data_IF_255376201273
#
_entry.id   IF_255376201273
#
_cell.length_a   1.000
_cell.length_b   1.000
_cell.length_c   1.000
_cell.angle_alpha   90.00
_cell.angle_beta   90.00
_cell.angle_gamma   90.00
#
_symmetry.space_group_name_H-M   'P 1'
#
loop_
_entity.id
_entity.type
_entity.pdbx_description
1 polymer ?
#
# COMPACT_ATOMS: atom_id res chain seq x y z
N UNK A 1 59.46 -6.55 -11.56
CA UNK A 1 57.66 -6.42 -11.13
C UNK A 1 57.22 -6.94 -9.95
N UNK A 2 56.83 -6.44 -8.93
CA UNK A 2 56.96 -7.28 -7.73
C UNK A 2 56.11 -8.33 -7.72
N UNK A 3 56.20 -9.32 -7.34
CA UNK A 3 55.11 -10.72 -7.04
C UNK A 3 53.96 -9.93 -6.37
N UNK A 4 54.20 -9.56 -5.07
CA UNK A 4 53.43 -8.87 -4.37
C UNK A 4 52.35 -8.07 -5.03
N UNK A 5 52.46 -7.60 -5.91
CA UNK A 5 51.76 -6.47 -6.94
C UNK A 5 51.22 -7.48 -7.67
N UNK A 6 51.81 -8.07 -8.73
CA UNK A 6 50.53 -9.17 -9.26
C UNK A 6 49.91 -10.16 -8.62
N UNK A 7 49.99 -10.38 -7.05
CA UNK A 7 48.76 -11.26 -6.32
C UNK A 7 47.77 -9.91 -5.89
N UNK A 8 48.57 -8.35 -5.55
CA UNK A 8 47.13 -7.71 -5.15
C UNK A 8 46.04 -7.36 -7.26
N UNK A 9 46.79 -7.58 -8.08
CA UNK A 9 45.93 -7.23 -8.94
C UNK A 9 45.39 -8.69 -9.57
N UNK A 10 45.99 -9.63 -9.38
CA UNK A 10 44.88 -11.36 -9.13
C UNK A 10 44.05 -11.25 -8.21
N UNK A 11 43.70 -10.49 -7.05
CA UNK A 11 42.86 -10.40 -6.10
C UNK A 11 41.90 -9.14 -6.33
N UNK A 12 41.92 -8.41 -6.91
CA UNK A 12 40.98 -7.39 -7.43
C UNK A 12 40.52 -7.46 -8.43
N UNK A 13 40.77 -8.76 -9.36
CA UNK A 13 39.90 -9.55 -11.01
C UNK A 13 39.28 -10.33 -10.49
N UNK A 14 38.96 -10.61 -9.11
CA UNK A 14 38.02 -11.73 -8.39
C UNK A 14 36.98 -11.18 -8.52
N UNK A 15 36.58 -9.37 -7.97
CA UNK A 15 35.28 -9.39 -8.11
C UNK A 15 34.59 -9.11 -9.50
N UNK A 16 33.62 -9.98 -10.02
CA UNK A 16 33.04 -10.23 -10.71
C UNK A 16 31.75 -9.02 -10.25
N UNK A 17 31.71 -7.69 -10.51
CA UNK A 17 30.86 -6.56 -10.32
C UNK A 17 29.78 -7.47 -11.24
N UNK A 18 28.68 -8.37 -10.55
CA UNK A 18 27.46 -8.69 -10.75
C UNK A 18 26.64 -7.62 -11.33
N UNK A 19 26.55 -6.95 -12.23
CA UNK A 19 25.75 -6.02 -12.99
C UNK A 19 24.04 -6.78 -11.97
N UNK A 20 23.76 -6.15 -10.76
CA UNK A 20 22.17 -7.20 -10.18
C UNK A 20 21.40 -6.56 -10.96
N UNK A 21 20.48 -7.08 -12.00
CA UNK A 21 19.36 -6.58 -12.76
C UNK A 21 18.46 -6.30 -12.12
N UNK A 22 17.72 -5.46 -11.68
CA UNK A 22 16.82 -4.66 -10.78
C UNK A 22 15.51 -5.07 -11.83
N UNK A 23 14.90 -6.08 -11.51
CA UNK A 23 13.12 -6.93 -11.92
C UNK A 23 12.58 -5.98 -11.10
N UNK A 24 12.15 -4.86 -11.31
CA UNK A 24 10.86 -4.46 -10.12
C UNK A 24 9.86 -5.05 -10.81
N UNK A 25 8.70 -5.24 -10.05
CA UNK A 25 7.19 -5.63 -10.44
C UNK A 25 7.05 -3.99 -10.85
N UNK A 26 6.34 -3.57 -11.93
CA UNK A 26 5.16 -2.31 -12.16
C UNK A 26 4.05 -2.68 -12.47
N UNK A 27 2.79 -1.98 -11.94
CA UNK A 27 1.52 -1.95 -12.44
C UNK A 27 0.73 -0.78 -12.45
N UNK A 28 -0.45 -1.12 -13.31
CA UNK A 28 -1.27 0.02 -13.39
C UNK A 28 -1.38 0.81 -12.14
N UNK A 29 -2.18 1.82 -11.97
CA UNK A 29 -2.63 2.67 -10.89
C UNK A 29 -1.84 2.50 -9.30
N UNK A 30 -0.63 2.45 -9.40
CA UNK A 30 0.16 2.21 -8.06
C UNK A 30 -0.26 3.10 -7.08
N UNK A 31 -1.11 3.69 -7.03
CA UNK A 31 -2.03 4.58 -6.13
C UNK A 31 -2.84 4.17 -5.16
N UNK A 32 -3.15 2.58 -5.95
CA UNK A 32 -4.07 1.45 -4.56
C UNK A 32 -2.72 1.54 -3.29
N UNK A 33 -1.79 1.42 -3.66
CA UNK A 33 -0.95 0.70 -2.84
C UNK A 33 -0.40 1.71 -1.33
N UNK A 34 -0.83 2.83 -2.16
CA UNK A 34 -0.91 4.00 -1.02
C UNK A 34 -1.67 3.75 0.22
N UNK A 35 -0.64 3.99 1.69
CA UNK A 35 -1.86 4.02 2.93
C UNK A 35 -2.97 5.28 2.85
N UNK A 36 -3.84 4.91 3.17
CA UNK A 36 -4.94 6.07 3.16
C UNK A 36 -4.74 6.96 3.98
N UNK A 37 -4.51 6.74 5.44
CA UNK A 37 -4.51 7.29 6.44
C UNK A 37 -3.14 7.65 7.19
N UNK A 38 -3.34 8.71 8.42
CA UNK A 38 -2.38 8.99 8.77
C UNK A 38 -1.86 7.76 9.83
N UNK A 39 -2.76 7.46 11.01
CA UNK A 39 -2.68 6.33 11.19
C UNK A 39 -2.02 5.37 11.21
N UNK A 40 -2.02 4.58 9.97
CA UNK A 40 -1.50 3.32 9.23
C UNK A 40 -0.13 3.55 9.11
N UNK A 41 0.07 4.85 8.58
CA UNK A 41 1.07 5.47 7.55
C UNK A 41 2.31 5.97 9.29
N UNK A 42 1.86 6.52 10.37
CA UNK A 42 2.46 6.17 11.49
C UNK A 42 3.16 5.27 11.93
N UNK A 43 2.20 4.24 11.57
CA UNK A 43 2.61 2.49 11.74
C UNK A 43 3.63 1.98 11.08
N UNK A 44 3.91 2.67 9.86
CA UNK A 44 4.71 1.99 8.95
C UNK A 44 4.35 1.15 7.80
N UNK A 45 3.53 1.88 7.30
CA UNK A 45 2.19 1.61 6.42
C UNK A 45 1.18 0.33 6.30
N UNK A 46 0.81 -0.05 7.43
CA UNK A 46 0.18 -1.32 8.02
C UNK A 46 -0.89 -1.30 8.48
N UNK A 47 -1.98 -1.92 8.41
CA UNK A 47 -3.36 -1.78 9.29
C UNK A 47 -4.29 -2.98 8.97
N UNK A 48 -3.59 -4.69 8.70
CA UNK A 48 -4.50 -5.74 8.05
C UNK A 48 -4.89 -6.02 9.53
N UNK A 49 -4.31 -6.05 10.46
CA UNK A 49 -3.80 -6.54 11.52
C UNK A 49 -4.33 -5.93 13.19
N UNK A 50 -4.02 -4.37 12.71
CA UNK A 50 -4.43 -3.74 13.57
C UNK A 50 -5.98 -3.32 14.02
N UNK A 51 -6.04 -2.65 15.46
CA UNK A 51 -7.55 -2.53 15.88
C UNK A 51 -8.33 -1.90 14.71
N UNK A 52 -9.61 -1.95 15.32
CA UNK A 52 -10.52 -0.82 14.08
C UNK A 52 -10.45 0.48 13.88
N UNK A 53 -10.76 0.66 13.33
CA UNK A 53 -10.96 2.64 13.19
C UNK A 53 -11.35 2.86 11.87
N UNK A 54 -11.56 4.25 11.69
CA UNK A 54 -12.39 4.65 10.47
C UNK A 54 -12.18 4.17 9.08
N UNK A 55 -10.93 4.20 8.78
CA UNK A 55 -10.02 3.78 7.65
C UNK A 55 -9.54 2.31 7.29
N UNK A 56 -10.27 1.60 8.28
CA UNK A 56 -10.19 -0.26 7.78
C UNK A 56 -10.80 -0.59 6.90
N UNK A 57 -11.66 0.33 6.16
CA UNK A 57 -11.87 -0.22 4.48
C UNK A 57 -11.18 -0.47 3.61
N UNK A 58 -9.96 0.51 3.57
CA UNK A 58 -8.77 0.12 2.99
C UNK A 58 -7.80 -0.78 3.44
N UNK A 59 -7.89 -1.46 4.55
CA UNK A 59 -6.74 -2.03 5.22
C UNK A 59 -7.51 -3.43 5.11
N UNK A 60 -8.45 -3.74 5.59
CA UNK A 60 -9.48 -5.17 6.23
C UNK A 60 -10.99 -4.36 6.80
N UNK A 61 -11.79 -4.52 5.84
CA UNK A 61 -13.06 -3.86 6.23
C UNK A 61 -14.00 -5.05 7.27
N UNK A 62 -13.35 -6.10 7.51
CA UNK A 62 -13.57 -7.11 8.14
C UNK A 62 -13.35 -7.03 10.13
N UNK A 63 -13.32 -6.09 10.01
CA UNK A 63 -12.62 -5.30 11.43
C UNK A 63 -13.61 -4.07 11.88
N UNK A 64 -14.48 -3.70 11.13
CA UNK A 64 -15.63 -2.97 11.84
C UNK A 64 -16.82 -3.78 12.42
N UNK A 65 -16.69 -5.02 12.37
CA UNK A 65 -17.97 -5.87 12.68
C UNK A 65 -17.25 -5.61 14.65
N UNK A 66 -16.03 -5.21 14.83
CA UNK A 66 -15.45 -5.18 16.13
C UNK A 66 -15.39 -3.73 16.35
N UNK A 67 -15.93 -2.92 16.04
CA UNK A 67 -16.77 -1.52 16.17
C UNK A 67 -17.23 -1.44 17.16
N UNK A 68 -16.72 -0.24 18.65
CA UNK A 68 -17.64 -0.19 19.40
C UNK A 68 -18.83 0.53 19.02
N UNK A 69 -18.70 1.07 18.23
CA UNK A 69 -19.31 2.54 17.41
C UNK A 69 -20.18 1.96 16.42
N UNK A 70 -21.62 2.38 16.35
CA UNK A 70 -22.63 1.59 15.21
C UNK A 70 -21.75 2.24 13.61
N UNK A 71 -21.74 3.40 13.43
CA UNK A 71 -21.42 4.23 12.48
C UNK A 71 -19.66 5.16 12.74
N UNK A 72 -19.56 5.29 11.13
CA UNK A 72 -18.30 6.19 11.29
C UNK A 72 -18.11 7.04 10.12
N UNK A 73 -17.30 7.92 10.01
CA UNK A 73 -17.06 8.66 8.41
C UNK A 73 -15.60 8.90 9.15
N UNK A 74 -14.96 9.17 7.73
CA UNK A 74 -13.54 9.61 7.88
C UNK A 74 -12.99 10.14 6.50
N UNK A 75 -12.17 11.03 6.66
CA UNK A 75 -11.36 12.01 5.69
C UNK A 75 -9.99 12.28 5.57
N UNK A 76 -8.80 11.77 4.93
CA UNK A 76 -7.51 11.82 5.04
C UNK A 76 -7.62 12.71 3.66
N UNK A 77 -5.86 13.14 3.86
CA UNK A 77 -5.06 13.96 3.15
C UNK A 77 -3.43 13.71 2.92
N UNK A 78 -3.25 13.28 2.30
CA UNK A 78 -2.04 12.97 1.67
C UNK A 78 -1.39 14.02 0.68
N UNK A 79 -0.35 14.71 1.00
CA UNK A 79 0.41 15.03 -0.39
C UNK A 79 1.24 14.37 -0.79
N UNK A 80 1.84 14.46 -1.71
CA UNK A 80 2.22 13.49 -2.94
C UNK A 80 3.43 14.16 -3.24
N UNK A 81 4.97 14.01 -3.46
CA UNK A 81 6.13 14.44 -4.16
C UNK A 81 6.14 15.63 -3.60
N UNK A 82 5.83 16.39 -2.49
CA UNK A 82 5.58 17.65 -1.60
C UNK A 82 6.86 18.62 -1.92
N UNK A 83 8.11 17.99 -1.97
CA UNK A 83 9.61 18.78 -2.12
C UNK A 83 9.54 19.56 -3.72
N UNK A 84 8.72 18.99 -4.27
CA UNK A 84 8.96 19.19 -5.74
C UNK A 84 7.43 19.79 -6.26
N UNK A 85 6.55 19.58 -5.76
CA UNK A 85 5.35 20.27 -6.27
C UNK A 85 3.93 20.10 -5.85
N UNK A 86 3.40 20.89 -5.15
CA UNK A 86 1.89 21.36 -4.42
C UNK A 86 0.44 20.82 -4.53
N UNK A 87 0.44 20.15 -6.00
CA UNK A 87 -0.66 19.45 -6.80
C UNK A 87 -1.24 18.37 -6.77
N UNK A 88 -0.07 17.36 -6.68
CA UNK A 88 0.18 16.26 -6.78
C UNK A 88 -0.49 15.59 -4.51
N UNK A 89 -1.56 15.15 -4.75
CA UNK A 89 -2.20 14.69 -4.01
C UNK A 89 -2.97 13.03 -3.72
N UNK A 90 -3.34 12.83 -2.51
CA UNK A 90 -4.07 11.62 -2.51
C UNK A 90 -4.84 12.16 -1.80
N UNK A 91 -6.30 12.05 -1.92
CA UNK A 91 -7.27 12.23 -0.71
C UNK A 91 -8.16 10.73 -0.49
N UNK A 92 -8.86 10.85 0.69
CA UNK A 92 -9.65 9.71 0.97
C UNK A 92 -10.59 9.64 1.41
N UNK A 93 -12.49 9.53 1.57
CA UNK A 93 -13.15 9.27 2.39
C UNK A 93 -13.56 8.07 2.89
N UNK A 94 -14.06 7.47 3.45
CA UNK A 94 -14.07 6.10 4.21
C UNK A 94 -15.75 6.19 4.80
N UNK A 95 -16.65 5.56 4.69
CA UNK A 95 -17.71 5.77 5.70
C UNK A 95 -18.40 4.22 6.47
N UNK A 96 -18.39 3.82 7.40
CA UNK A 96 -18.88 2.06 7.47
C UNK A 96 -20.15 2.82 8.72
N UNK A 97 -20.66 1.52 8.27
CA UNK A 97 -22.18 0.97 9.81
C UNK A 97 -22.26 -0.33 9.64
N UNK A 98 -22.51 -0.50 11.29
CA UNK A 98 -22.57 -1.89 11.61
C UNK A 98 -24.55 -2.40 11.34
N UNK A 99 -24.78 -3.21 10.74
CA UNK A 99 -26.11 -3.75 10.11
C UNK A 99 -26.43 -4.20 11.61
N UNK A 100 -25.79 -4.57 11.87
CA UNK A 100 -25.86 -5.61 13.17
C UNK A 100 -24.87 -6.34 14.04
N UNK A 101 -24.69 -6.66 15.20
CA UNK A 101 -23.99 -7.73 15.76
C UNK A 101 -22.84 -8.47 15.16
N UNK A 102 -23.41 -9.17 14.13
CA UNK A 102 -23.13 -9.54 13.08
C UNK A 102 -22.63 -9.06 11.42
N UNK A 103 -23.18 -7.89 11.08
CA UNK A 103 -22.73 -7.75 9.80
C UNK A 103 -22.46 -6.28 10.10
N UNK A 104 -21.77 -5.71 8.61
CA UNK A 104 -21.28 -4.62 8.60
C UNK A 104 -21.68 -4.01 7.09
N UNK A 105 -21.43 -2.70 6.89
CA UNK A 105 -21.08 -2.38 5.44
C UNK A 105 -20.29 -1.27 5.61
N UNK A 106 -19.76 -1.02 4.67
CA UNK A 106 -18.61 0.18 4.46
C UNK A 106 -18.36 0.44 2.40
N UNK A 107 -17.83 1.67 2.38
CA UNK A 107 -17.74 2.07 1.19
C UNK A 107 -16.98 3.33 1.33
N UNK A 108 -15.70 3.64 0.07
CA UNK A 108 -14.64 4.48 0.23
C UNK A 108 -14.77 5.11 -1.41
N UNK A 109 -14.34 6.29 -1.25
CA UNK A 109 -13.63 7.19 -2.08
C UNK A 109 -12.19 7.16 -2.02
N UNK A 110 -11.16 6.85 -3.14
CA UNK A 110 -9.76 7.33 -3.17
C UNK A 110 -9.88 8.25 -4.47
N UNK A 111 -9.23 9.41 -3.91
CA UNK A 111 -9.13 10.51 -5.48
C UNK A 111 -7.46 10.15 -5.47
N UNK A 112 -6.56 10.50 -6.75
CA UNK A 112 -5.20 10.62 -6.60
C UNK A 112 -5.34 11.74 -7.77
N UNK A 113 -4.80 13.01 -7.55
CA UNK A 113 -4.50 13.87 -8.39
C UNK A 113 -2.51 13.85 -8.53
N UNK A 114 -2.10 13.65 -10.08
CA UNK A 114 -0.90 13.29 -10.23
C UNK A 114 -0.72 15.38 -10.94
N UNK A 115 -1.21 16.04 -10.74
CA UNK A 115 -1.18 17.73 -10.58
C UNK A 115 -1.17 17.79 -12.10
N UNK A 116 -0.99 19.51 -12.17
CA UNK A 116 -1.54 20.14 -13.28
C UNK A 116 0.05 19.84 -14.05
N UNK A 117 -0.23 19.27 -15.57
CA UNK A 117 0.74 19.27 -16.41
C UNK A 117 0.79 20.48 -17.71
N UNK A 118 1.74 21.34 -17.76
CA UNK A 118 1.35 21.90 -19.10
C UNK A 118 2.33 21.27 -20.28
N UNK A 119 1.72 21.01 -21.33
CA UNK A 119 1.79 20.63 -22.58
C UNK A 119 2.06 21.52 -23.33
N UNK A 120 3.84 21.93 -24.00
CA UNK A 120 4.13 22.83 -25.30
C UNK A 120 4.08 22.28 -26.44
N UNK A 121 4.21 22.24 -27.72
CA UNK A 121 3.94 21.85 -29.05
C UNK A 121 5.07 22.19 -29.42
N UNK A 122 5.07 24.22 -29.00
CA UNK A 122 6.47 24.71 -29.02
C UNK A 122 6.80 25.43 -28.15
N UNK A 123 7.87 26.01 -28.22
CA UNK A 123 8.93 27.11 -27.01
C UNK A 123 7.60 28.39 -26.57
N UNK A 124 6.99 28.50 -27.87
CA UNK A 124 5.87 30.13 -28.03
C UNK A 124 4.82 30.06 -27.99
N UNK A 125 3.97 28.20 -27.83
CA UNK A 125 2.64 28.18 -27.61
C UNK A 125 2.11 28.51 -26.08
N UNK A 126 1.14 28.51 -26.27
CA UNK A 126 0.16 28.87 -24.87
C UNK A 126 0.07 27.11 -24.50
N UNK A 127 0.34 27.14 -23.68
CA UNK A 127 0.41 25.53 -22.73
C UNK A 127 -1.49 25.26 -23.11
N UNK A 128 -1.00 23.71 -23.64
CA UNK A 128 -2.18 22.91 -22.81
C UNK A 128 -2.44 22.44 -21.33
N UNK A 129 -3.07 22.46 -20.73
CA UNK A 129 -3.02 22.14 -19.16
C UNK A 129 -4.11 20.87 -19.30
N UNK A 130 -3.50 19.67 -18.75
CA UNK A 130 -3.99 18.89 -18.23
C UNK A 130 -3.73 18.52 -16.87
N UNK A 131 -4.85 17.75 -16.37
CA UNK A 131 -5.30 17.44 -15.21
C UNK A 131 -5.63 15.98 -14.86
N UNK A 132 -4.15 14.94 -15.19
CA UNK A 132 -4.50 12.93 -15.27
C UNK A 132 -4.45 13.07 -13.25
N UNK A 133 -5.59 12.08 -13.41
CA UNK A 133 -5.69 11.92 -12.07
C UNK A 133 -6.24 10.15 -11.87
N UNK A 134 -6.55 9.77 -10.99
CA UNK A 134 -7.31 8.21 -10.72
C UNK A 134 -8.17 8.17 -9.70
N UNK A 135 -8.80 7.51 -9.46
CA UNK A 135 -10.29 7.04 -8.41
C UNK A 135 -10.30 5.46 -8.24
N UNK A 136 -11.01 4.93 -7.05
CA UNK A 136 -11.57 4.29 -7.16
C UNK A 136 -13.18 4.62 -6.15
N UNK A 137 -13.92 3.49 -6.03
CA UNK A 137 -15.19 3.84 -5.48
C UNK A 137 -15.26 1.93 -5.10
N UNK A 138 -15.32 2.03 -3.30
CA UNK A 138 -15.49 0.60 -2.99
C UNK A 138 -16.39 0.70 -2.37
N UNK A 139 -16.98 -0.86 -2.36
CA UNK A 139 -18.29 -1.39 -1.58
C UNK A 139 -18.13 -2.45 -0.28
N UNK A 140 -18.00 -2.82 0.55
CA UNK A 140 -17.68 -3.87 0.94
C UNK A 140 -18.78 -4.27 2.52
N UNK A 141 -18.84 -5.41 2.60
CA UNK A 141 -19.56 -6.07 3.13
C UNK A 141 -19.13 -7.04 4.28
N UNK A 142 -19.37 -7.08 5.21
CA UNK A 142 -18.60 -7.94 6.37
C UNK A 142 -19.70 -8.54 7.37
N UNK A 143 -19.02 -9.76 7.69
CA UNK A 143 -20.01 -10.82 8.48
C UNK A 143 -18.82 -11.77 9.38
N UNK A 144 -19.73 -11.77 10.77
CA UNK A 144 -18.98 -12.22 11.54
C UNK A 144 -19.32 -13.73 11.64
N UNK A 145 -18.16 -14.45 11.15
CA UNK A 145 -18.46 -15.85 11.39
C UNK A 145 -18.20 -16.82 12.44
N UNK A 146 -17.58 -16.42 13.95
CA UNK A 146 -17.53 -16.97 15.05
C UNK A 146 -17.77 -15.48 15.95
N UNK A 147 -17.32 -15.54 17.44
CA UNK A 147 -17.10 -14.23 18.25
C UNK A 147 -15.89 -13.75 18.23
N UNK A 148 -14.81 -14.29 17.92
CA UNK A 148 -13.24 -13.97 17.56
C UNK A 148 -12.90 -13.96 15.73
N UNK A 149 -13.45 -14.24 15.03
CA UNK A 149 -13.40 -14.03 13.52
C UNK A 149 -14.35 -13.38 12.71
N UNK A 150 -14.29 -12.37 11.55
CA UNK A 150 -15.09 -11.99 11.00
C UNK A 150 -14.41 -12.29 9.35
N UNK A 151 -15.33 -12.27 7.96
CA UNK A 151 -14.36 -11.77 7.32
C UNK A 151 -15.46 -10.87 6.43
N UNK A 152 -14.72 -10.47 5.06
CA UNK A 152 -15.28 -9.34 4.34
C UNK A 152 -15.19 -9.78 2.78
N UNK A 153 -16.09 -9.12 1.77
CA UNK A 153 -15.99 -8.98 0.25
C UNK A 153 -16.02 -7.73 0.22
N UNK A 154 -15.06 -7.10 -0.41
CA UNK A 154 -15.41 -5.65 -1.31
C UNK A 154 -15.32 -5.88 -3.04
N UNK A 155 -16.30 -4.64 -3.43
CA UNK A 155 -16.16 -4.51 -4.48
C UNK A 155 -15.70 -3.44 -4.79
N UNK A 156 -14.80 -2.89 -6.15
CA UNK A 156 -14.09 -1.70 -6.42
C UNK A 156 -14.38 -1.35 -7.70
N UNK A 157 -14.55 -0.32 -7.74
CA UNK A 157 -14.82 0.06 -9.72
C UNK A 157 -13.10 1.28 -9.08
N UNK A 158 -12.50 1.11 -10.31
CA UNK A 158 -11.71 1.99 -10.48
C UNK A 158 -11.21 2.68 -11.97
N UNK A 159 -10.67 3.52 -11.81
CA UNK A 159 -10.70 4.49 -13.00
C UNK A 159 -9.24 5.27 -12.94
N UNK A 160 -8.50 5.47 -14.42
CA UNK A 160 -7.12 6.19 -14.63
C UNK A 160 -7.19 7.00 -15.90
N UNK A 161 -7.09 8.19 -15.40
CA UNK A 161 -7.22 9.05 -16.61
C UNK A 161 -5.67 9.80 -16.43
N UNK A 162 -4.59 9.24 -17.19
CA UNK A 162 -3.34 9.54 -17.57
C UNK A 162 -3.07 10.23 -18.58
N UNK A 163 -3.70 10.19 -19.65
CA UNK A 163 -3.78 10.94 -20.99
C UNK A 163 -3.42 12.04 -20.96
N UNK A 164 -2.47 12.05 -21.72
CA UNK A 164 -1.45 13.13 -22.51
C UNK A 164 -1.90 13.46 -23.59
N UNK A 165 -2.58 14.61 -23.89
CA UNK A 165 -2.81 14.66 -25.37
C UNK A 165 -1.39 15.73 -26.40
N UNK A 166 -1.15 14.79 -26.58
CA UNK A 166 0.00 15.08 -27.60
C UNK A 166 -0.59 14.40 -28.79
N UNK A 167 -0.31 15.11 -30.12
CA UNK A 167 -0.87 14.67 -31.42
C UNK A 167 -0.57 13.55 -31.48
N UNK A 168 -0.03 12.53 -31.43
CA UNK A 168 -0.01 11.00 -31.86
C UNK A 168 0.27 9.78 -30.66
N UNK A 169 -0.37 10.49 -29.69
CA UNK A 169 -1.06 9.96 -28.60
C UNK A 169 -2.78 9.35 -28.74
N UNK A 170 -2.13 7.87 -28.62
CA UNK A 170 -3.35 6.61 -28.74
C UNK A 170 -3.79 6.40 -27.43
N UNK A 171 -3.50 6.82 -26.26
CA UNK A 171 -3.53 6.89 -24.83
C UNK A 171 -5.29 7.30 -24.47
N UNK A 172 -5.70 6.65 -23.65
CA UNK A 172 -7.06 6.79 -23.35
C UNK A 172 -7.37 6.59 -22.25
N UNK A 173 -8.32 7.34 -21.38
CA UNK A 173 -8.72 6.59 -19.87
C UNK A 173 -8.93 5.20 -20.00
N UNK A 174 -8.38 4.31 -18.64
CA UNK A 174 -8.98 3.24 -18.75
C UNK A 174 -9.88 2.93 -17.32
N UNK A 175 -10.46 2.12 -17.14
CA UNK A 175 -11.06 1.78 -16.28
C UNK A 175 -11.26 -0.19 -16.00
N UNK A 176 -11.23 -0.37 -14.57
CA UNK A 176 -11.40 -1.87 -14.26
C UNK A 176 -12.26 -2.19 -13.12
N UNK A 177 -12.46 -2.97 -12.50
CA UNK A 177 -13.25 -3.84 -11.09
C UNK A 177 -12.32 -4.44 -10.87
N UNK A 178 -12.35 -4.72 -9.52
CA UNK A 178 -11.45 -5.58 -8.65
C UNK A 178 -12.48 -6.04 -7.49
N UNK A 179 -12.20 -6.97 -6.69
CA UNK A 179 -12.65 -7.75 -5.60
C UNK A 179 -11.32 -7.79 -4.89
N UNK A 180 -11.93 -8.10 -3.36
CA UNK A 180 -11.26 -7.68 -2.15
C UNK A 180 -11.80 -8.89 -1.36
N UNK A 181 -10.99 -9.63 -0.67
CA UNK A 181 -11.25 -10.46 0.29
C UNK A 181 -10.52 -10.51 1.25
N UNK A 182 -11.20 -10.76 2.49
CA UNK A 182 -10.50 -10.29 3.51
C UNK A 182 -10.85 -10.72 4.95
N UNK A 183 -9.88 -11.17 6.02
CA UNK A 183 -10.53 -11.98 7.34
C UNK A 183 -9.78 -11.33 8.28
N UNK A 184 -10.05 -11.20 9.64
CA UNK A 184 -9.98 -10.97 10.93
C UNK A 184 -10.37 -11.40 12.09
N UNK A 185 -9.10 -11.39 12.77
CA UNK A 185 -9.32 -12.09 14.15
C UNK A 185 -8.73 -11.40 15.24
N UNK A 186 -9.35 -11.32 15.69
CA UNK A 186 -9.36 -10.72 17.72
C UNK A 186 -9.78 -11.49 18.95
N UNK A 187 -9.13 -12.05 19.21
CA UNK A 187 -9.23 -12.78 21.09
C UNK A 187 -10.02 -11.82 21.65
N UNK A 188 -10.45 -12.35 22.89
CA UNK A 188 -11.21 -11.92 23.78
C UNK A 188 -9.93 -11.41 24.82
N UNK A 189 -10.75 -10.60 25.57
CA UNK A 189 -9.29 -10.10 26.45
C UNK A 189 -8.91 -10.89 27.54
N UNK A 190 -7.61 -11.59 27.62
CA UNK A 190 -6.66 -12.50 28.21
C UNK A 190 -6.09 -12.06 29.40
N UNK A 191 -6.03 -11.68 30.55
CA UNK A 191 -5.44 -11.19 31.72
C UNK A 191 -3.81 -12.52 32.05
N UNK A 192 -3.27 -11.42 31.56
CA UNK A 192 -1.50 -12.43 32.32
C UNK A 192 -0.86 -11.30 33.50
N UNK A 193 0.34 -12.35 33.67
CA UNK A 193 0.87 -11.73 34.93
C UNK A 193 1.38 -10.45 35.27
N UNK A 194 1.00 -9.34 35.50
CA UNK A 194 1.35 -7.88 35.05
C UNK A 194 0.30 -7.16 34.20
N UNK A 195 -0.18 -7.78 33.01
CA UNK A 195 -0.97 -6.71 31.77
C UNK A 195 -2.61 -7.31 31.46
N UNK A 196 -3.17 -7.06 30.95
CA UNK A 196 -4.37 -7.79 30.25
C UNK A 196 -3.54 -7.70 28.71
N UNK A 197 -4.17 -8.46 28.01
CA UNK A 197 -3.84 -8.32 26.37
C UNK A 197 -4.81 -8.88 25.37
N UNK A 198 -4.35 -8.58 24.46
CA UNK A 198 -6.09 -8.30 22.99
C UNK A 198 -4.80 -9.37 21.98
N UNK A 199 -5.04 -10.01 21.21
CA UNK A 199 -4.20 -10.84 19.80
C UNK A 199 -5.18 -10.32 19.21
N UNK A 200 -4.89 -9.99 17.34
CA UNK A 200 -4.98 -9.78 16.46
C UNK A 200 -4.46 -10.59 15.54
N UNK A 201 -4.72 -10.86 14.52
CA UNK A 201 -4.68 -11.31 13.36
C UNK A 201 -5.34 -11.14 12.25
N UNK A 202 -4.83 -10.65 10.50
CA UNK A 202 -5.65 -10.44 9.37
C UNK A 202 -5.01 -10.91 8.44
N UNK A 203 -5.79 -10.99 7.00
CA UNK A 203 -5.36 -11.22 6.08
C UNK A 203 -6.22 -9.96 5.55
N UNK A 204 -5.84 -10.08 3.95
CA UNK A 204 -6.02 -9.13 2.79
C UNK A 204 -5.26 -9.71 1.31
N UNK A 205 -6.30 -9.92 0.73
CA UNK A 205 -6.15 -9.80 -1.14
C UNK A 205 -7.16 -8.78 -1.31
N UNK A 206 -6.15 -7.87 -1.94
CA UNK A 206 -6.82 -6.84 -2.33
C UNK A 206 -6.28 -6.70 -4.00
N UNK A 207 -7.46 -5.95 -4.69
CA UNK A 207 -7.34 -6.05 -5.95
C UNK A 207 -7.07 -7.19 -7.17
N UNK A 208 -8.56 -7.79 -6.74
CA UNK A 208 -8.23 -9.38 -7.49
C UNK A 208 -9.52 -8.93 -8.65
N UNK A 209 -8.26 -8.65 -10.09
CA UNK A 209 -9.10 -7.69 -11.11
C UNK A 209 -8.49 -8.27 -12.54
N UNK A 210 -8.86 -7.73 -13.60
CA UNK A 210 -8.57 -7.62 -15.19
C UNK A 210 -7.45 -6.30 -14.93
N UNK A 211 -6.56 -6.67 -15.83
CA UNK A 211 -5.34 -6.04 -16.47
C UNK A 211 -6.29 -4.45 -16.74
N UNK A 212 -5.53 -3.61 -16.75
CA UNK A 212 -5.82 -2.05 -17.50
C UNK A 212 -5.04 -2.10 -18.85
N UNK A 213 -5.94 -1.77 -19.67
CA UNK A 213 -5.80 -1.45 -20.83
C UNK A 213 -6.11 0.41 -21.32
N UNK A 214 -5.12 0.92 -21.71
CA UNK A 214 -4.85 2.53 -21.84
C UNK A 214 -5.15 2.63 -23.20
N UNK A 215 -5.03 1.59 -24.38
CA UNK A 215 -4.73 1.87 -25.73
C UNK A 215 -6.05 1.28 -26.38
N UNK A 216 -7.00 1.83 -27.54
CA UNK A 216 -7.80 1.11 -28.60
C UNK A 216 -7.27 0.24 -29.27
N UNK A 217 -5.99 0.19 -29.80
CA UNK A 217 -5.28 -0.55 -31.08
C UNK A 217 -5.20 -1.84 -30.33
N UNK A 218 -5.81 -2.91 -31.46
CA UNK A 218 -5.21 -4.31 -31.39
C UNK A 218 -4.30 -4.34 -31.27
N UNK A 219 -3.96 -5.10 -29.82
CA UNK A 219 -2.72 -5.47 -29.31
C UNK A 219 -2.11 -4.43 -28.89
N UNK A 220 -2.52 -3.46 -27.84
CA UNK A 220 -2.31 -2.17 -27.17
C UNK A 220 -1.61 -2.96 -25.73
N UNK A 221 -0.28 -2.48 -24.94
CA UNK A 221 -0.19 -2.88 -23.86
C UNK A 221 -1.17 -2.97 -22.95
N UNK A 222 -1.77 -4.34 -22.05
CA UNK A 222 -2.14 -4.38 -20.82
C UNK A 222 -1.47 -4.24 -19.58
N UNK A 223 -1.41 -3.60 -18.59
CA UNK A 223 -0.64 -3.65 -17.26
C UNK A 223 -1.72 -4.55 -16.17
N UNK A 224 -1.10 -5.09 -15.45
CA UNK A 224 -1.67 -5.54 -14.59
C UNK A 224 -1.92 -4.72 -13.36
N UNK A 225 -3.08 -4.21 -12.42
CA UNK A 225 -3.70 -4.19 -11.41
C UNK A 225 -2.57 -4.30 -10.21
N UNK A 226 -2.41 -4.02 -9.38
CA UNK A 226 -1.60 -4.37 -7.92
C UNK A 226 -2.63 -5.37 -6.87
N UNK A 227 -2.62 -6.54 -7.60
CA UNK A 227 -3.05 -7.41 -6.54
C UNK A 227 -2.19 -7.52 -5.84
N UNK A 228 -2.33 -7.87 -4.02
CA UNK A 228 -1.70 -7.69 -3.24
C UNK A 228 -1.87 -8.15 -1.77
N UNK A 229 -1.55 -9.37 -1.79
CA UNK A 229 -1.39 -10.39 -0.53
C UNK A 229 -0.81 -9.22 0.70
N UNK A 230 -1.69 -8.94 2.00
CA UNK A 230 -1.80 -8.45 3.18
C UNK A 230 -1.58 -9.83 4.17
N UNK A 231 -0.95 -9.78 5.18
CA UNK A 231 -0.97 -10.77 5.91
C UNK A 231 0.07 -10.16 7.56
N UNK A 232 -0.83 -10.10 8.62
CA UNK A 232 -0.56 -9.56 9.66
C UNK A 232 -0.82 -10.01 10.94
N UNK A 233 -0.12 -9.74 11.74
CA UNK A 233 -0.54 -10.07 13.43
C UNK A 233 -0.47 -8.65 14.27
N UNK A 234 -1.45 -8.66 15.37
CA UNK A 234 -0.83 -7.29 16.21
C UNK A 234 -1.05 -8.41 17.91
N UNK A 235 -0.52 -7.64 18.88
CA UNK A 235 -0.64 -8.05 20.11
C UNK A 235 -0.52 -6.74 20.69
N UNK A 236 -1.78 -6.31 21.75
CA UNK A 236 -1.79 -5.17 22.17
C UNK A 236 -2.18 -5.63 23.82
N UNK A 237 -0.98 -4.90 24.65
CA UNK A 237 -0.58 -5.22 25.96
C UNK A 237 -1.16 -3.81 26.59
N UNK A 238 -2.37 -4.24 27.48
CA UNK A 238 -3.14 -3.49 28.36
C UNK A 238 -2.77 -3.20 29.69
N UNK A 239 -1.77 -2.31 30.46
CA UNK A 239 -1.13 -2.35 31.65
C UNK A 239 -2.17 -1.85 32.84
N UNK A 240 -2.80 -0.89 32.49
CA UNK A 240 -4.10 -0.24 33.46
C UNK A 240 -5.22 0.25 32.19
N UNK A 241 -6.02 0.92 33.54
CA UNK A 241 -7.46 1.49 32.80
C UNK A 241 -6.94 2.32 31.57
N UNK A 242 -5.84 3.32 32.00
CA UNK A 242 -5.21 4.52 30.95
C UNK A 242 -3.82 3.95 29.96
N UNK A 243 -2.79 2.71 30.30
CA UNK A 243 -1.96 2.66 29.53
C UNK A 243 -1.77 1.10 28.53
N UNK A 244 -2.15 1.65 27.35
CA UNK A 244 -1.46 0.11 26.50
C UNK A 244 -0.72 0.52 25.50
N UNK A 245 -0.18 -0.84 25.04
CA UNK A 245 1.00 -0.61 23.69
C UNK A 245 0.73 -1.94 22.78
N UNK A 246 0.30 -1.55 21.93
CA UNK A 246 0.22 -2.41 20.67
C UNK A 246 1.59 -2.54 19.74
N UNK A 247 1.99 -3.62 19.62
CA UNK A 247 2.73 -4.09 18.98
C UNK A 247 2.11 -4.74 17.28
N UNK A 248 2.51 -4.56 15.97
CA UNK A 248 1.82 -4.59 14.83
C UNK A 248 3.22 -5.47 13.98
N UNK A 249 2.85 -6.52 13.33
CA UNK A 249 3.91 -7.29 12.06
C UNK A 249 3.14 -6.91 10.85
N UNK A 250 3.20 -6.70 9.62
CA UNK A 250 2.54 -7.12 8.56
C UNK A 250 3.69 -7.60 7.86
N UNK A 251 2.82 -8.73 6.89
CA UNK A 251 3.76 -9.40 5.72
C UNK A 251 3.11 -8.98 4.08
N UNK A 252 3.81 -8.17 3.55
CA UNK A 252 3.13 -8.20 1.95
C UNK A 252 3.81 -8.90 0.99
N UNK A 253 2.97 -9.13 0.27
CA UNK A 253 3.41 -9.77 -1.56
C UNK A 253 2.96 -9.13 -2.74
N UNK A 254 3.25 -9.11 -3.52
CA UNK A 254 2.69 -8.20 -5.19
C UNK A 254 2.48 -9.97 -5.29
N UNK A 255 0.86 -10.25 -5.62
CA UNK A 255 0.49 -11.01 -6.82
C UNK A 255 0.35 -11.08 -8.16
N UNK A 256 1.82 -10.36 -8.70
CA UNK A 256 1.56 -9.93 -10.11
C UNK A 256 3.06 -10.55 -10.40
N UNK A 257 3.14 -11.30 -12.33
CA UNK A 257 4.10 -11.93 -12.18
C UNK A 257 5.19 -11.24 -12.47
N UNK A 258 6.55 -11.88 -11.86
CA UNK A 258 7.91 -11.01 -11.94
C UNK A 258 8.02 -11.10 -13.70
N UNK A 259 8.91 -9.75 -14.00
CA UNK A 259 9.61 -9.57 -14.92
C UNK A 259 10.56 -10.64 -15.55
N UNK A 260 10.59 -11.46 -16.52
CA UNK A 260 11.15 -12.61 -16.70
C UNK A 260 11.35 -12.48 -18.18
N UNK A 261 10.49 -12.16 -18.68
CA UNK A 261 10.99 -12.05 -20.54
C UNK A 261 11.90 -11.23 -20.75
N UNK A 262 12.78 -11.51 -21.10
CA UNK A 262 14.09 -10.68 -21.87
C UNK A 262 13.35 -9.45 -23.09
N UNK A 263 13.93 -8.25 -22.75
CA UNK A 263 14.11 -7.37 -24.03
C UNK A 263 15.01 -6.70 -24.27
N UNK A 264 15.35 -7.02 -25.95
CA UNK A 264 16.27 -7.13 -26.49
C UNK A 264 16.49 -5.91 -27.36
N UNK A 265 17.53 -4.90 -27.37
CA UNK A 265 17.57 -3.95 -28.40
C UNK A 265 18.19 -4.84 -29.74
N UNK A 266 18.48 -3.66 -30.82
CA UNK A 266 18.58 -4.00 -31.90
C UNK A 266 20.26 -4.86 -31.96
N UNK A 267 20.86 -4.64 -31.19
CA UNK A 267 21.82 -5.27 -31.21
C UNK A 267 22.35 -6.64 -30.79
N UNK A 268 20.75 -7.12 -29.80
CA UNK A 268 20.54 -8.32 -29.56
C UNK A 268 21.16 -8.61 -27.98
N UNK A 269 21.62 -7.18 -27.16
CA UNK A 269 21.64 -7.44 -25.88
C UNK A 269 20.44 -6.91 -25.03
N UNK A 270 19.94 -7.82 -23.65
CA UNK A 270 19.03 -7.26 -22.61
C UNK A 270 19.12 -5.63 -22.18
N UNK A 271 17.91 -5.51 -22.83
CA UNK A 271 17.89 -4.01 -22.37
C UNK A 271 16.81 -3.58 -21.01
N UNK A 272 16.12 -4.40 -20.83
CA UNK A 272 14.89 -4.31 -19.96
C UNK A 272 14.26 -5.76 -19.63
N UNK A 273 13.52 -5.86 -18.33
CA UNK A 273 12.62 -7.38 -18.24
C UNK A 273 11.21 -6.60 -18.50
N UNK A 274 10.43 -7.58 -18.77
CA UNK A 274 8.93 -7.67 -19.10
C UNK A 274 8.37 -8.62 -18.36
N UNK A 275 6.75 -8.10 -17.78
CA UNK A 275 5.95 -9.18 -17.28
C UNK A 275 5.45 -9.89 -18.23
N UNK A 276 5.69 -11.50 -18.10
CA UNK A 276 4.90 -12.26 -19.29
C UNK A 276 3.02 -11.97 -19.27
N UNK A 277 2.69 -12.01 -20.41
CA UNK A 277 1.79 -11.76 -20.85
C UNK A 277 0.26 -12.64 -20.87
N UNK A 278 0.16 -12.99 -19.80
CA UNK A 278 -0.86 -14.31 -19.25
C UNK A 278 -2.01 -13.99 -18.54
N UNK A 279 -3.20 -14.52 -18.23
CA UNK A 279 -4.11 -14.11 -17.68
C UNK A 279 -4.18 -13.64 -15.89
N UNK A 280 -5.08 -12.87 -15.76
CA UNK A 280 -4.47 -12.12 -14.49
C UNK A 280 -4.72 -13.41 -13.39
N UNK A 281 -5.76 -14.34 -13.24
CA UNK A 281 -5.68 -15.28 -12.23
C UNK A 281 -4.67 -16.19 -12.22
N UNK A 282 -4.16 -16.44 -13.64
CA UNK A 282 -2.83 -17.33 -13.78
C UNK A 282 -1.57 -16.36 -13.29
N UNK A 283 -1.59 -15.19 -13.59
CA UNK A 283 -0.69 -14.34 -12.73
C UNK A 283 -0.64 -14.29 -11.11
N UNK A 284 -1.85 -14.33 -10.57
CA UNK A 284 -1.77 -14.60 -8.63
C UNK A 284 -1.09 -16.23 -8.44
N UNK A 285 -1.26 -17.07 -9.42
CA UNK A 285 -1.22 -18.20 -8.74
C UNK A 285 0.48 -18.42 -9.00
N UNK A 286 1.35 -17.78 -10.32
CA UNK A 286 2.40 -18.13 -10.79
C UNK A 286 3.17 -17.03 -9.78
N UNK A 287 2.97 -15.83 -9.37
CA UNK A 287 3.18 -15.01 -8.48
C UNK A 287 4.26 -15.62 -7.25
N UNK A 288 3.94 -17.06 -6.65
CA UNK A 288 4.56 -17.68 -6.10
C UNK A 288 5.60 -18.20 -5.97
N UNK A 289 6.04 -18.21 -7.53
CA UNK A 289 7.60 -19.26 -7.67
C UNK A 289 7.94 -19.07 -9.14
N UNK A 290 7.60 -17.79 -9.52
CA UNK A 290 7.61 -17.28 -10.60
C UNK A 290 9.38 -16.56 -11.21
N UNK A 291 9.36 -16.27 -9.66
CA UNK A 291 11.05 -14.97 -9.81
C UNK A 291 11.66 -16.53 -10.39
N UNK A 292 13.23 -15.38 -10.83
CA UNK A 292 13.91 -15.62 -12.33
C UNK A 292 15.17 -16.32 -11.31
N UNK A 293 15.68 -15.98 -10.10
CA UNK A 293 16.79 -16.25 -9.17
C UNK A 293 15.59 -17.32 -8.27
N UNK A 294 14.70 -18.30 -8.19
CA UNK A 294 14.25 -19.03 -7.77
C UNK A 294 13.63 -18.12 -6.28
N UNK A 295 13.67 -19.21 -5.24
CA UNK A 295 12.84 -18.81 -3.71
C UNK A 295 13.17 -17.83 -3.27
N UNK A 296 14.94 -17.40 -3.64
CA UNK A 296 16.19 -16.20 -2.89
C UNK A 296 15.44 -15.06 -3.59
N UNK A 297 14.81 -15.01 -4.71
CA UNK A 297 14.20 -13.85 -5.35
C UNK A 297 12.95 -13.27 -4.63
N UNK A 298 11.88 -14.69 -4.84
CA UNK A 298 11.01 -14.75 -4.26
C UNK A 298 10.95 -13.94 -2.76
N UNK A 299 11.68 -13.98 -1.96
CA UNK A 299 11.60 -13.51 -0.67
C UNK A 299 11.72 -12.18 -1.03
N UNK A 300 12.44 -11.58 -1.49
CA UNK A 300 12.74 -10.67 -1.65
C UNK A 300 11.55 -9.79 -2.11
N UNK A 301 10.86 -10.16 -3.04
CA UNK A 301 9.39 -9.63 -3.37
C UNK A 301 8.70 -9.44 -2.29
N UNK A 302 9.31 -9.96 -1.34
CA UNK A 302 8.08 -9.43 0.31
C UNK A 302 8.76 -8.10 0.92
N UNK A 303 7.52 -7.34 1.48
CA UNK A 303 7.66 -5.94 2.02
C UNK A 303 7.12 -6.49 3.35
N UNK A 304 7.97 -5.71 4.37
CA UNK A 304 8.01 -6.22 5.59
C UNK A 304 7.56 -4.59 6.59
N UNK A 305 6.79 -4.61 7.25
CA UNK A 305 6.24 -3.52 8.03
C UNK A 305 5.87 -4.13 9.82
N UNK A 306 6.84 -2.99 10.17
CA UNK A 306 6.62 -3.42 11.96
C UNK A 306 6.03 -2.03 12.62
N UNK A 307 5.13 -2.06 13.50
CA UNK A 307 4.15 -0.78 14.37
C UNK A 307 4.34 -0.61 15.30
N UNK A 308 4.49 0.21 16.32
CA UNK A 308 4.02 0.42 17.68
C UNK A 308 2.97 1.44 18.17
N UNK A 309 1.89 1.28 18.92
CA UNK A 309 1.15 2.29 19.12
C UNK A 309 1.20 2.05 20.36
N UNK A 310 1.66 3.24 20.99
CA UNK A 310 1.09 3.89 22.81
C UNK A 310 0.33 4.35 22.62
N UNK A 311 -0.78 4.17 23.44
CA UNK A 311 -2.21 4.87 23.72
C UNK A 311 -2.41 5.55 25.24
N UNK A 312 -2.51 6.40 25.78
CA UNK A 312 -2.83 6.92 27.02
C UNK A 312 -4.21 7.48 27.30
N UNK A 313 -4.97 6.96 27.70
CA UNK A 313 -6.41 7.39 28.36
C UNK A 313 -7.12 6.68 27.11
N UNK A 314 -7.08 6.11 26.12
CA UNK A 314 -7.83 6.13 25.06
C UNK A 314 -7.97 7.45 23.98
N UNK A 315 -7.34 8.53 24.54
CA UNK A 315 -7.03 9.56 23.93
C UNK A 315 -5.87 10.44 23.24
N UNK A 316 -5.00 10.10 23.40
CA UNK A 316 -3.59 10.38 23.17
C UNK A 316 -2.99 9.56 22.69
N UNK A 317 -2.35 9.08 21.44
CA UNK A 317 -1.88 8.04 20.80
C UNK A 317 -0.50 8.71 20.35
N UNK A 318 0.77 7.94 20.50
CA UNK A 318 2.29 8.03 19.89
C UNK A 318 2.53 6.42 19.07
N UNK A 319 2.79 6.72 17.94
CA UNK A 319 3.22 5.89 17.10
C UNK A 319 4.52 6.13 16.34
N UNK A 320 5.05 4.65 15.97
CA UNK A 320 6.37 4.52 15.29
C UNK A 320 6.42 3.41 14.76
N UNK A 321 6.84 3.38 13.42
CA UNK A 321 6.71 2.73 12.58
C UNK A 321 7.77 2.32 11.75
N UNK A 322 8.50 1.22 10.98
CA UNK A 322 9.48 0.78 10.38
C UNK A 322 8.83 -0.19 9.25
N UNK A 323 9.23 0.28 7.67
CA UNK A 323 9.10 -0.23 6.62
C UNK A 323 10.15 -1.20 5.46
N UNK A 324 10.16 -1.87 5.26
CA UNK A 324 11.32 -2.53 4.13
C UNK A 324 11.11 -2.97 3.16
N UNK A 325 11.89 -2.32 2.58
CA UNK A 325 11.56 -3.35 0.81
C UNK A 325 12.44 -3.62 0.38
N UNK A 326 13.07 -4.71 -0.32
CA UNK A 326 13.99 -5.13 -1.24
C UNK A 326 14.82 -4.44 -1.79
N UNK A 327 16.51 -3.84 -1.98
CA UNK A 327 16.86 -2.85 -3.06
C UNK A 327 16.87 -3.68 -4.26
N UNK A 328 16.48 -4.92 -4.82
CA UNK A 328 16.48 -4.53 -6.00
C UNK A 328 15.24 -4.67 -6.12
N UNK A 329 13.88 -4.55 -5.27
CA UNK A 329 12.40 -4.47 -6.03
C UNK A 329 11.78 -3.48 -5.62
N UNK A 330 12.18 -2.15 -4.95
CA UNK A 330 11.94 -0.87 -5.45
C UNK A 330 12.53 -0.45 -4.00
N UNK A 331 13.26 -1.07 -3.28
CA UNK A 331 14.11 0.34 -2.47
C UNK A 331 13.35 1.35 -1.34
N UNK A 332 12.46 0.89 -1.01
CA UNK A 332 11.54 1.73 0.13
C UNK A 332 11.86 1.30 0.99
N UNK A 333 12.60 2.34 2.21
CA UNK A 333 13.04 1.91 3.47
C UNK A 333 12.54 2.97 4.26
N UNK A 334 11.90 3.06 5.61
CA UNK A 334 11.38 4.52 5.96
C UNK A 334 11.40 3.93 7.72
N UNK A 335 11.56 5.07 8.13
CA UNK A 335 10.76 5.05 9.41
C UNK A 335 9.19 6.26 9.86
N UNK A 336 8.60 5.28 10.06
CA UNK A 336 7.56 6.64 10.36
C UNK A 336 7.07 7.02 11.60
N UNK A 337 6.98 8.45 12.24
CA UNK A 337 6.37 8.65 13.60
C UNK A 337 4.98 9.37 13.20
N UNK A 338 4.01 9.05 14.41
CA UNK A 338 2.91 9.32 14.22
C UNK A 338 2.31 9.62 15.34
N UNK A 339 1.19 10.87 15.48
CA UNK A 339 0.67 10.67 16.74
C UNK A 339 -1.22 11.05 16.37
N UNK A 340 -2.16 10.77 17.31
CA UNK A 340 -3.44 10.76 17.18
C UNK A 340 -4.03 11.02 18.51
N UNK A 341 -4.94 12.08 18.43
CA UNK A 341 -5.95 12.72 19.35
C UNK A 341 -7.10 12.02 19.36
N UNK A 342 -8.16 11.38 20.33
CA UNK A 342 -9.10 11.59 20.19
C UNK A 342 -10.13 12.56 21.41
N UNK A 343 -11.08 12.62 20.82
CA UNK A 343 -12.11 13.54 22.23
C UNK A 343 -13.23 12.56 22.43
N UNK A 344 -14.14 13.37 22.91
CA UNK A 344 -15.13 12.81 24.04
C UNK A 344 -15.77 12.60 23.42
N UNK A 345 -16.13 13.38 21.74
CA UNK A 345 -17.09 13.36 21.31
C UNK A 345 -16.99 12.59 19.89
N UNK A 346 -16.00 11.71 19.98
CA UNK A 346 -15.82 10.35 19.02
C UNK A 346 -15.12 11.05 17.80
N UNK A 347 -14.78 12.48 17.69
CA UNK A 347 -13.63 12.95 16.79
C UNK A 347 -12.24 12.14 16.83
N UNK A 348 -11.34 12.23 16.31
CA UNK A 348 -9.90 11.58 16.01
C UNK A 348 -9.66 12.41 14.74
N UNK A 349 -8.47 12.73 15.37
CA UNK A 349 -7.69 13.40 14.52
C UNK A 349 -6.08 12.77 14.69
N UNK A 350 -5.18 12.75 13.39
CA UNK A 350 -4.59 11.86 13.42
C UNK A 350 -3.20 12.41 12.51
N UNK A 351 -1.64 12.81 12.66
CA UNK A 351 -0.83 13.22 11.83
C UNK A 351 0.30 12.18 11.65
N UNK A 352 0.47 11.93 10.75
CA UNK A 352 2.05 11.05 10.55
C UNK A 352 2.98 11.62 9.45
N UNK A 353 4.32 11.44 9.77
CA UNK A 353 5.54 11.88 9.05
C UNK A 353 6.45 10.83 8.76
N UNK A 354 6.82 10.80 7.54
CA UNK A 354 7.97 9.56 7.19
C UNK A 354 9.31 10.22 6.46
N UNK A 355 10.32 9.47 7.15
CA UNK A 355 11.72 9.86 7.36
C UNK A 355 12.16 8.42 6.41
N UNK A 356 12.45 8.66 5.25
CA UNK A 356 13.26 7.71 4.58
C UNK A 356 14.58 7.53 5.31
N UNK A 357 15.13 6.08 4.78
CA UNK A 357 16.54 5.36 5.48
C UNK A 357 16.86 5.53 3.89
N UNK A 358 16.38 5.45 3.02
CA UNK A 358 17.09 4.66 1.47
C UNK A 358 17.96 5.63 1.18
N UNK A 359 18.71 5.30 0.28
CA UNK A 359 19.67 6.14 -0.70
C UNK A 359 18.65 6.19 -2.30
N UNK A 360 16.98 5.76 -2.35
CA UNK A 360 16.47 6.30 -3.08
C UNK A 360 15.37 7.12 -2.60
N UNK A 361 15.36 8.11 -3.06
CA UNK A 361 14.47 9.29 -2.89
C UNK A 361 12.98 8.63 -3.29
N UNK A 362 12.07 8.53 -1.84
CA UNK A 362 10.69 8.31 -1.93
C UNK A 362 10.18 9.93 -2.02
N UNK A 363 9.04 9.31 -3.20
CA UNK A 363 8.02 10.35 -3.19
C UNK A 363 6.85 10.94 -1.95
N UNK A 364 7.03 9.99 -0.94
CA UNK A 364 6.33 10.31 0.42
C UNK A 364 7.14 10.84 1.12
N UNK A 365 8.66 11.35 0.87
CA UNK A 365 9.38 11.42 1.88
C UNK A 365 9.19 13.31 2.25
N UNK A 366 9.66 13.06 3.41
CA UNK A 366 8.81 14.83 4.13
C UNK A 366 7.68 14.58 4.28
N UNK A 367 6.99 14.19 4.02
CA UNK A 367 4.77 14.50 4.06
C UNK A 367 4.94 14.11 5.31
N UNK A 368 3.77 15.13 5.37
CA UNK A 368 3.22 15.65 6.42
C UNK A 368 1.47 14.89 6.32
N UNK A 369 1.32 13.45 6.90
CA UNK A 369 -0.03 13.34 6.29
C UNK A 369 -1.30 13.72 7.65
N UNK A 370 -2.17 13.95 7.40
CA UNK A 370 -3.64 14.32 7.76
C UNK A 370 -4.67 13.73 7.97
N UNK A 371 -4.94 12.94 9.40
CA UNK A 371 -6.72 12.15 8.75
C UNK A 371 -7.81 12.74 10.03
N UNK A 372 -9.07 12.66 9.99
CA UNK A 372 -9.67 13.13 10.71
C UNK A 372 -10.71 12.09 10.67
N UNK A 373 -11.27 11.26 11.54
CA UNK A 373 -12.47 10.33 11.72
C UNK A 373 -13.38 11.10 12.69
N UNK A 374 -14.86 11.04 12.91
CA UNK A 374 -15.73 10.97 13.15
C UNK A 374 -16.77 9.89 13.34
N UNK A 375 -17.18 8.96 14.69
CA UNK A 375 -18.21 7.67 15.13
C UNK A 375 -19.28 8.52 15.38
N UNK A 376 -19.90 8.16 15.19
CA UNK A 376 -21.61 7.92 15.74
C UNK A 376 -22.29 7.08 16.48
N UNK A 377 -22.84 7.37 17.63
CA UNK A 377 -23.21 5.75 18.49
C UNK A 377 -25.14 5.83 18.29
#
# INVERSE_FOLDING_TARGET
>A
MNNKLLIIILILSIFNVYSQDRRVITTAVPFLLISSDARASGLGEQGVATSVDNFSQHWNPSKYIFSENSSGVAFSYTPYLSKLVNDIFLANVSYYNKISERSSWSASLKYFSLGDIDILQNPLDIPIIENPNEFTLDASYSLRLSESFAMSVSGRFLMSDVKLQTLDSETEAASSVAVDISGYYQSDLESYNGFDGILRAGFNISNIGPKMKYSKVSGGTESYIPTNLRLGSGFEFIFDSNNSLALTLEVNKLLVPSPSEEVLNSNGEVVAYRQPDIGFLQGIFKSFGDAPDGIAEEIKELTYAFGLEYSFDNSFFIRSGYFSEHELKGSRKFITIGTGFKTDRDLSIDLSYLISTSDVISPLENTIRLSLGFNFN
#
